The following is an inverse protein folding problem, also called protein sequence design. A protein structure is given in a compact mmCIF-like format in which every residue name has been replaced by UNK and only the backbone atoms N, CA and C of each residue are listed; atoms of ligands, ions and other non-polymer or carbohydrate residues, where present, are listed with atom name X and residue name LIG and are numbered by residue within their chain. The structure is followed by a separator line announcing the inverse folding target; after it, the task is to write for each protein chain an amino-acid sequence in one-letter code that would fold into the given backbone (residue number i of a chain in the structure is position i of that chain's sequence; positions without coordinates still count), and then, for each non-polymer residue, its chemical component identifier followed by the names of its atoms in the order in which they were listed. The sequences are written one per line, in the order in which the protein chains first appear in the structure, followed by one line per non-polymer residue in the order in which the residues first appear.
data_IF_794306767329
#
_entry.id   IF_794306767329
#
_cell.length_a   1.000
_cell.length_b   1.000
_cell.length_c   1.000
_cell.angle_alpha   90.00
_cell.angle_beta   90.00
_cell.angle_gamma   90.00
#
_symmetry.space_group_name_H-M   'P 1'
#
loop_
_entity.id
_entity.type
_entity.pdbx_description
1 polymer ?
#
# COMPACT_ATOMS: atom_id res chain seq x y z
N UNK A 1 -14.17 -7.28 15.30
CA UNK A 1 -14.21 -5.46 15.92
C UNK A 1 -14.81 -5.21 17.03
N UNK A 2 -16.08 -5.48 17.01
CA UNK A 2 -16.89 -4.84 18.67
C UNK A 2 -15.72 -5.15 19.91
N UNK A 3 -15.29 -6.10 19.78
CA UNK A 3 -14.45 -6.59 21.02
C UNK A 3 -13.38 -5.50 21.15
N UNK A 4 -12.51 -5.54 20.21
CA UNK A 4 -11.72 -3.86 20.22
C UNK A 4 -12.14 -2.98 20.58
N UNK A 5 -12.93 -2.46 20.03
CA UNK A 5 -13.55 -0.94 20.31
C UNK A 5 -14.21 -1.16 21.56
N UNK A 6 -14.57 -2.09 22.36
CA UNK A 6 -15.34 -2.34 23.91
C UNK A 6 -13.79 -1.73 24.78
N UNK A 7 -12.68 -2.28 24.60
CA UNK A 7 -11.33 -1.95 25.25
C UNK A 7 -11.25 -0.64 25.52
N UNK A 8 -10.65 0.07 26.84
CA UNK A 8 -10.64 0.87 27.88
C UNK A 8 -9.11 0.82 28.13
N UNK A 9 -8.47 1.70 28.55
CA UNK A 9 -7.07 1.90 28.96
C UNK A 9 -7.45 1.48 29.84
N UNK A 10 -5.91 0.29 29.75
CA UNK A 10 -5.95 -0.52 31.48
C UNK A 10 -6.24 -2.08 31.00
N UNK A 11 -7.03 -2.30 30.37
CA UNK A 11 -7.42 -3.48 29.89
C UNK A 11 -6.04 -4.67 29.36
N UNK A 12 -6.19 -6.04 30.00
CA UNK A 12 -5.64 -6.53 28.98
C UNK A 12 -5.68 -7.27 27.78
N UNK A 13 -4.99 -7.71 27.07
CA UNK A 13 -5.44 -8.15 26.11
C UNK A 13 -4.32 -9.20 25.49
N UNK A 14 -4.55 -10.32 25.16
CA UNK A 14 -3.84 -11.60 24.78
C UNK A 14 -4.14 -12.02 23.05
N UNK A 15 -2.56 -11.76 22.63
CA UNK A 15 -2.60 -12.34 20.90
C UNK A 15 -1.50 -13.34 20.79
N UNK A 16 -1.66 -13.23 19.65
CA UNK A 16 -0.31 -14.50 19.37
C UNK A 16 0.69 -14.45 18.14
N UNK A 17 1.36 -13.92 17.95
CA UNK A 17 2.47 -13.13 16.93
C UNK A 17 3.81 -13.32 17.51
N UNK A 18 4.22 -12.61 16.41
CA UNK A 18 4.08 -12.86 14.77
C UNK A 18 3.48 -13.69 14.30
N UNK A 19 2.63 -13.71 13.23
CA UNK A 19 2.90 -14.88 12.65
C UNK A 19 1.91 -14.30 10.84
N UNK A 20 2.61 -15.34 9.87
CA UNK A 20 2.54 -14.85 8.64
C UNK A 20 4.06 -15.08 7.74
N UNK A 21 4.02 -14.70 6.46
CA UNK A 21 5.48 -15.04 5.67
C UNK A 21 5.56 -13.68 4.39
N UNK A 22 4.58 -12.61 4.87
CA UNK A 22 4.66 -11.19 3.89
C UNK A 22 5.52 -10.18 4.90
N UNK A 23 6.66 -10.09 4.29
CA UNK A 23 7.75 -9.84 5.51
C UNK A 23 8.69 -9.09 4.13
N UNK A 24 9.13 -7.89 4.48
CA UNK A 24 10.85 -7.30 3.39
C UNK A 24 11.30 -8.74 2.86
N UNK A 25 11.71 -8.23 1.70
CA UNK A 25 12.65 -9.50 1.27
C UNK A 25 14.10 -8.37 1.29
N UNK A 26 15.03 -9.49 1.18
CA UNK A 26 16.09 -8.42 0.68
C UNK A 26 16.48 -8.73 -0.75
N UNK A 27 16.15 -7.82 -1.25
CA UNK A 27 15.87 -7.88 -2.63
C UNK A 27 17.11 -7.56 -3.40
N UNK A 28 18.21 -7.19 -2.74
CA UNK A 28 19.25 -6.04 -3.58
C UNK A 28 18.77 -4.72 -3.61
N UNK A 29 19.36 -4.33 -4.36
CA UNK A 29 19.27 -2.33 -4.58
C UNK A 29 17.63 -2.29 -5.68
N UNK A 30 17.53 -2.88 -5.90
CA UNK A 30 15.72 -2.64 -6.81
C UNK A 30 15.48 -1.37 -6.14
N UNK A 31 14.90 -0.30 -6.68
CA UNK A 31 13.50 0.21 -6.31
C UNK A 31 12.20 -0.17 -5.21
N UNK A 32 11.27 0.52 -4.35
CA UNK A 32 10.75 -0.22 -4.17
C UNK A 32 9.17 0.12 -4.27
N UNK A 33 8.27 -0.72 -4.88
CA UNK A 33 7.10 -0.12 -5.55
C UNK A 33 6.14 -0.69 -4.25
N UNK A 34 5.04 -0.13 -3.29
CA UNK A 34 4.49 -0.47 -2.82
C UNK A 34 2.93 -0.15 -2.96
N UNK A 35 1.84 -1.07 -3.47
CA UNK A 35 0.58 -0.99 -3.54
C UNK A 35 -0.10 -1.15 -3.03
N UNK A 36 -0.93 -0.81 -1.87
CA UNK A 36 -2.16 -0.78 -1.09
C UNK A 36 -3.59 -0.66 -1.73
N UNK A 37 -4.40 -1.57 -1.04
CA UNK A 37 -6.18 -0.61 -1.02
C UNK A 37 -6.69 -0.65 0.77
N UNK A 38 -7.54 0.26 0.85
CA UNK A 38 -7.75 0.61 2.30
C UNK A 38 -7.00 -0.44 3.39
N UNK A 39 -7.13 -1.27 4.07
CA UNK A 39 -6.43 -1.24 5.70
C UNK A 39 -5.30 -2.00 5.05
N UNK A 40 -4.88 -2.28 3.62
CA UNK A 40 -3.83 -3.10 3.41
C UNK A 40 -2.47 -2.43 3.37
N UNK A 41 -2.84 -0.89 3.70
CA UNK A 41 -1.24 -0.13 4.06
C UNK A 41 -0.72 -0.39 4.66
N UNK A 42 -1.60 -1.07 6.52
CA UNK A 42 -0.70 -1.39 7.99
C UNK A 42 0.29 -2.32 7.55
N UNK A 43 0.75 -3.35 6.79
CA UNK A 43 1.65 -4.15 6.87
C UNK A 43 3.11 -3.38 6.10
N UNK A 44 2.50 -2.80 5.06
CA UNK A 44 3.27 -1.65 3.83
C UNK A 44 3.81 -0.23 4.76
N UNK A 45 2.71 0.06 5.20
CA UNK A 45 3.55 1.33 6.04
C UNK A 45 4.71 0.58 6.74
N UNK A 46 4.50 -0.31 7.53
CA UNK A 46 5.76 -0.72 8.91
C UNK A 46 6.85 -1.48 8.23
N UNK A 47 7.02 -1.78 6.84
CA UNK A 47 7.80 -1.91 5.51
C UNK A 47 8.59 -0.69 5.39
N UNK A 48 7.80 0.25 4.86
CA UNK A 48 8.16 1.10 4.25
C UNK A 48 8.95 2.22 5.54
N UNK A 49 8.59 2.14 6.87
CA UNK A 49 9.19 2.77 7.62
C UNK A 49 10.66 2.50 8.00
N UNK A 50 10.68 1.26 8.44
CA UNK A 50 11.94 0.13 8.12
C UNK A 50 13.08 0.17 7.46
N UNK A 51 12.48 0.95 5.77
CA UNK A 51 13.54 0.84 5.31
C UNK A 51 14.23 2.42 5.30
N UNK A 52 13.42 3.57 5.26
CA UNK A 52 13.47 4.41 5.55
C UNK A 52 14.18 4.89 6.57
N UNK A 53 14.39 4.20 7.63
CA UNK A 53 14.77 4.49 8.69
C UNK A 53 16.40 3.76 9.08
N UNK A 54 16.40 2.63 7.96
CA UNK A 54 17.53 1.72 7.79
C UNK A 54 18.60 2.71 6.81
N UNK A 55 18.20 4.15 6.60
CA UNK A 55 19.38 4.87 5.41
C UNK A 55 19.08 4.54 4.23
N UNK A 56 17.32 3.68 3.61
CA UNK A 56 17.94 2.54 2.56
C UNK A 56 18.25 3.57 1.08
N UNK A 57 19.31 3.78 0.75
CA UNK A 57 19.09 5.06 -0.85
C UNK A 57 18.05 4.63 -1.73
N UNK A 58 17.28 3.69 -1.87
CA UNK A 58 16.23 3.28 -2.77
C UNK A 58 14.99 4.34 -2.91
N UNK A 59 14.73 4.47 -4.47
CA UNK A 59 13.63 4.68 -4.24
C UNK A 59 12.00 4.38 -4.02
N UNK A 60 11.04 4.73 -2.89
CA UNK A 60 10.36 4.05 -2.54
C UNK A 60 8.95 4.89 -2.98
N UNK A 61 8.30 4.22 -3.78
CA UNK A 61 6.50 4.75 -4.00
C UNK A 61 5.97 3.76 -3.53
N UNK A 62 4.98 4.75 -2.75
CA UNK A 62 3.40 3.78 -2.50
C UNK A 62 2.67 4.31 -3.30
N UNK A 63 1.51 3.23 -4.02
CA UNK A 63 0.27 3.65 -4.31
C UNK A 63 -0.58 3.32 -3.48
N UNK A 64 -1.93 3.98 -2.93
CA UNK A 64 -2.95 4.02 -2.28
C UNK A 64 -4.27 4.08 -2.83
N UNK A 65 -4.82 3.08 -2.72
CA UNK A 65 -6.57 3.05 -3.46
C UNK A 65 -6.98 3.05 -2.17
N UNK A 66 -8.40 3.98 -1.99
CA UNK A 66 -9.35 3.98 -0.88
C UNK A 66 -10.90 4.65 -1.65
N UNK A 67 -12.00 4.22 -0.76
CA UNK A 67 -13.53 4.32 -1.58
C UNK A 67 -13.06 6.20 -1.81
N UNK A 68 -13.54 6.76 -0.79
CA UNK A 68 -13.76 8.19 -0.70
C UNK A 68 -12.89 8.77 0.33
N UNK A 69 -13.01 9.92 0.73
CA UNK A 69 -12.36 11.19 1.73
C UNK A 69 -12.67 10.45 3.51
N UNK A 70 -14.00 9.89 3.53
CA UNK A 70 -14.10 9.21 4.86
C UNK A 70 -13.61 8.20 5.11
N UNK A 71 -12.30 7.89 4.51
CA UNK A 71 -11.21 6.44 4.47
C UNK A 71 -10.04 7.31 4.29
N UNK A 72 -10.05 8.77 4.00
CA UNK A 72 -8.26 9.05 4.39
C UNK A 72 -8.12 9.15 6.24
N UNK A 73 -6.91 8.04 6.06
CA UNK A 73 -6.00 8.55 7.40
C UNK A 73 -4.31 8.12 7.07
N UNK A 74 -3.46 8.75 8.25
CA UNK A 74 -1.86 8.49 7.86
C UNK A 74 -1.94 9.67 6.50
N UNK A 75 -2.41 10.82 6.20
CA UNK A 75 -2.18 11.41 5.27
C UNK A 75 -1.12 12.55 5.36
N UNK A 76 -0.81 12.66 6.85
CA UNK A 76 -0.15 13.63 7.38
C UNK A 76 1.18 13.35 7.67
N UNK A 77 1.15 11.71 8.37
CA UNK A 77 2.51 11.59 8.92
C UNK A 77 3.46 10.69 7.41
N UNK A 78 2.13 10.59 5.96
CA UNK A 78 2.93 10.12 4.68
C UNK A 78 3.85 11.28 4.15
N UNK A 79 2.48 12.87 4.23
CA UNK A 79 3.12 13.86 3.82
C UNK A 79 4.60 14.40 4.37
N UNK A 80 4.62 13.94 6.03
CA UNK A 80 5.96 14.68 7.00
C UNK A 80 6.69 13.31 6.06
N UNK A 81 6.74 12.04 6.21
CA UNK A 81 8.21 11.34 5.55
C UNK A 81 7.91 11.79 4.19
N UNK A 82 7.43 12.35 3.17
CA UNK A 82 8.00 12.34 1.98
C UNK A 82 8.78 13.73 1.97
N UNK A 83 8.53 14.76 2.77
CA UNK A 83 9.14 15.65 2.98
C UNK A 83 10.99 15.59 3.58
N UNK A 84 10.55 14.69 4.50
CA UNK A 84 11.96 14.42 5.22
C UNK A 84 13.30 13.16 3.98
N UNK A 85 12.40 12.29 3.72
CA UNK A 85 13.46 11.81 2.58
C UNK A 85 12.52 11.75 1.51
N UNK A 86 13.58 12.55 0.45
CA UNK A 86 13.42 13.28 -0.59
C UNK A 86 13.13 11.76 -1.95
N UNK A 87 13.92 10.81 -1.53
CA UNK A 87 13.67 8.79 -1.96
C UNK A 87 12.24 8.46 -2.15
N UNK A 88 11.37 8.72 -1.09
CA UNK A 88 10.26 8.22 -1.10
C UNK A 88 9.07 9.38 -1.30
N UNK A 89 8.06 8.69 -1.96
CA UNK A 89 6.86 9.33 -2.46
C UNK A 89 5.70 8.57 -2.42
N UNK A 90 4.57 9.35 -2.26
CA UNK A 90 3.49 8.47 -2.34
C UNK A 90 2.26 9.13 -2.96
N UNK A 91 0.76 8.29 -3.38
CA UNK A 91 -0.05 8.75 -3.76
C UNK A 91 -1.36 8.12 -3.64
N UNK A 92 -2.17 9.09 -2.74
CA UNK A 92 -3.33 8.58 -2.66
C UNK A 92 -4.44 9.07 -3.66
N UNK A 93 -5.14 8.10 -4.45
CA UNK A 93 -6.16 7.70 -5.10
C UNK A 93 -7.66 7.71 -4.39
N UNK A 94 -8.68 8.49 -4.68
CA UNK A 94 -10.04 7.79 -4.10
C UNK A 94 -10.91 6.97 -5.55
N UNK A 95 -11.61 6.11 -5.70
CA UNK A 95 -12.59 5.23 -6.94
C UNK A 95 -14.16 6.19 -6.14
N UNK A 96 -14.17 6.56 -5.11
CA UNK A 96 -15.38 7.55 -5.31
C UNK A 96 -15.88 8.84 -4.39
N UNK A 97 -14.84 9.72 -4.98
CA UNK A 97 -14.74 10.71 -4.46
C UNK A 97 -15.71 11.63 -4.09
N UNK A 98 -16.08 12.76 -2.89
CA UNK A 98 -16.89 13.83 -2.46
C UNK A 98 -16.48 14.63 -3.25
N UNK A 99 -17.31 15.83 -3.77
CA UNK A 99 -17.13 16.90 -4.31
C UNK A 99 -15.77 17.61 -3.16
N UNK A 100 -15.16 18.60 -3.67
CA UNK A 100 -14.27 19.00 -2.67
C UNK A 100 -12.62 18.31 -3.15
N UNK A 101 -12.80 16.95 -3.42
CA UNK A 101 -11.18 16.28 -4.11
C UNK A 101 -10.49 16.82 -4.50
N UNK A 102 -9.05 17.50 -4.79
CA UNK A 102 -8.08 17.76 -5.74
C UNK A 102 -7.11 16.37 -6.23
N UNK A 103 -6.94 15.35 -5.14
CA UNK A 103 -6.19 14.49 -5.29
C UNK A 103 -6.77 13.74 -6.79
N UNK A 104 -5.27 12.00 -6.70
CA UNK A 104 -6.09 11.33 -7.81
C UNK A 104 -7.51 10.95 -7.34
N UNK A 105 -7.72 10.63 -8.78
CA UNK A 105 -9.56 9.92 -9.00
C UNK A 105 -9.36 8.79 -9.89
N UNK A 106 -10.09 7.45 -9.41
CA UNK A 106 -10.04 6.47 -9.77
C UNK A 106 -9.38 5.49 -8.83
N UNK A 107 -9.47 4.00 -9.76
CA UNK A 107 -8.87 2.93 -9.02
C UNK A 107 -7.24 2.61 -8.90
N UNK A 108 -6.53 2.31 -7.96
CA UNK A 108 -5.07 2.37 -7.88
C UNK A 108 -4.29 1.69 -9.05
N UNK A 109 -4.67 0.65 -9.65
CA UNK A 109 -4.59 0.22 -10.71
C UNK A 109 -4.41 1.15 -12.10
N UNK A 110 -5.32 1.82 -12.03
CA UNK A 110 -4.88 2.90 -12.77
C UNK A 110 -3.68 3.59 -12.76
N UNK A 111 -3.37 3.88 -11.46
CA UNK A 111 -2.03 4.76 -10.99
C UNK A 111 -0.57 3.72 -11.48
N UNK A 112 -0.93 2.72 -11.20
CA UNK A 112 0.21 1.81 -11.94
C UNK A 112 0.29 1.47 -13.15
N UNK A 113 -0.71 1.68 -13.59
CA UNK A 113 -0.46 1.42 -15.60
C UNK A 113 -0.12 2.58 -15.70
N UNK A 114 -0.48 3.97 -15.66
CA UNK A 114 -0.30 5.23 -16.00
C UNK A 114 1.93 5.41 -15.52
N UNK A 115 1.54 5.52 -14.55
CA UNK A 115 3.02 5.80 -13.44
C UNK A 115 3.90 4.88 -13.91
N UNK A 116 4.02 3.44 -13.67
CA UNK A 116 4.79 2.65 -14.07
C UNK A 116 5.31 2.21 -15.14
N UNK A 117 6.66 2.81 -16.38
CA UNK A 117 6.74 2.60 -17.40
C UNK A 117 7.77 1.44 -17.46
N UNK A 118 8.76 1.34 -16.44
CA UNK A 118 9.18 0.09 -16.57
C UNK A 118 9.16 -0.61 -15.17
N UNK A 119 9.33 -1.97 -15.58
CA UNK A 119 9.76 -2.70 -14.15
C UNK A 119 11.42 -3.43 -13.29
N UNK A 120 11.99 -2.97 -14.52
CA UNK A 120 13.45 -3.99 -14.38
C UNK A 120 13.84 -3.40 -13.12
N UNK A 121 13.66 -2.54 -12.59
CA UNK A 121 14.57 -2.51 -11.17
C UNK A 121 13.45 -2.00 -10.46
N UNK A 122 12.62 -2.96 -10.64
CA UNK A 122 11.65 -2.78 -9.50
C UNK A 122 11.31 -4.30 -8.69
N UNK A 123 11.27 -3.97 -6.99
CA UNK A 123 10.89 -4.67 -6.28
C UNK A 123 8.93 -4.48 -5.75
N UNK A 124 8.23 -5.79 -6.08
CA UNK A 124 6.69 -4.93 -5.59
C UNK A 124 6.01 -5.32 -4.51
N UNK A 125 5.48 -4.84 -4.06
CA UNK A 125 4.99 -5.38 -2.53
C UNK A 125 2.96 -4.96 -2.52
N UNK A 126 2.71 -5.65 -2.63
CA UNK A 126 0.99 -5.55 -2.88
C UNK A 126 0.12 -6.40 -1.60
N UNK A 127 -0.41 -5.35 -1.08
CA UNK A 127 -1.65 -5.45 -0.11
C UNK A 127 -3.16 -5.19 -0.04
N UNK A 128 -4.00 -5.75 -0.09
CA UNK A 128 -5.33 -5.49 0.39
C UNK A 128 -6.16 -6.69 -0.49
N UNK A 129 -7.23 -6.05 -1.15
CA UNK A 129 -7.82 -6.25 -2.33
C UNK A 129 -7.55 -7.53 -2.95
N UNK A 130 -8.29 -8.54 -3.33
CA UNK A 130 -7.58 -10.29 -4.25
C UNK A 130 -7.60 -9.62 -5.39
N UNK A 131 -8.63 -8.43 -5.98
CA UNK A 131 -9.19 -8.18 -7.16
C UNK A 131 -7.67 -7.49 -7.76
N UNK A 132 -7.68 -6.33 -7.02
CA UNK A 132 -6.15 -5.32 -7.13
C UNK A 132 -5.40 -5.89 -7.17
N UNK A 133 -4.75 -7.03 -6.29
CA UNK A 133 -3.83 -7.95 -6.34
C UNK A 133 -3.69 -8.25 -8.12
N UNK A 134 -4.59 -8.96 -8.33
CA UNK A 134 -4.62 -9.68 -9.40
C UNK A 134 -4.37 -8.93 -11.10
N UNK A 135 -5.11 -7.54 -10.58
CA UNK A 135 -4.82 -6.54 -11.58
C UNK A 135 -4.18 -5.63 -12.02
N UNK A 136 -2.95 -5.17 -10.94
CA UNK A 136 -1.82 -4.88 -10.76
C UNK A 136 -0.91 -6.03 -10.91
N UNK A 137 -0.92 -6.97 -10.72
CA UNK A 137 0.27 -8.16 -11.01
C UNK A 137 -0.02 -8.51 -12.52
N UNK A 138 -1.31 -8.73 -13.34
CA UNK A 138 -1.33 -8.23 -14.29
C UNK A 138 -0.66 -7.35 -15.40
N UNK A 139 -1.37 -6.35 -14.84
CA UNK A 139 -0.47 -5.15 -15.19
C UNK A 139 0.96 -4.18 -15.38
N UNK A 140 1.72 -4.87 -14.17
CA UNK A 140 3.14 -5.31 -14.12
C UNK A 140 4.00 -6.27 -14.81
N UNK A 141 3.21 -7.27 -14.82
CA UNK A 141 3.74 -8.58 -15.97
C UNK A 141 3.78 -7.95 -17.52
N UNK A 142 2.44 -7.34 -17.45
CA UNK A 142 2.49 -7.15 -19.37
C UNK A 142 3.79 -5.87 -19.40
N UNK A 143 4.26 -5.04 -18.67
CA UNK A 143 5.47 -4.80 -18.69
C UNK A 143 7.40 -5.26 -18.07
N UNK A 144 6.73 -6.15 -17.90
CA UNK A 144 8.38 -6.85 -17.93
C UNK A 144 7.66 -8.20 -16.87
N UNK A 145 9.13 -8.44 -16.32
CA UNK A 145 9.17 -9.29 -14.78
C UNK A 145 9.79 -8.87 -14.02
N UNK A 146 9.61 -8.37 -13.15
CA UNK A 146 9.93 -8.39 -11.57
C UNK A 146 9.21 -9.14 -10.00
N UNK A 147 9.84 -9.04 -9.03
CA UNK A 147 10.03 -9.66 -8.19
C UNK A 147 8.35 -9.39 -7.50
N UNK A 148 7.35 -10.08 -7.11
CA UNK A 148 6.16 -9.43 -6.66
C UNK A 148 5.70 -10.03 -5.76
N UNK A 149 5.46 -9.43 -4.07
CA UNK A 149 5.38 -10.44 -3.02
C UNK A 149 3.83 -9.71 -2.51
N UNK A 150 3.06 -10.54 -2.23
CA UNK A 150 1.61 -10.44 -1.90
C UNK A 150 1.16 -10.96 -0.79
N UNK A 151 0.31 -9.79 0.04
CA UNK A 151 -0.82 -10.53 0.82
C UNK A 151 -2.09 -10.26 0.57
N UNK A 152 -3.12 -11.33 0.70
CA UNK A 152 -4.43 -10.68 0.12
C UNK A 152 -5.49 -10.63 1.48
N UNK A 153 -6.23 -10.04 1.81
CA UNK A 153 -6.75 -9.96 2.89
C UNK A 153 -7.94 -10.14 3.18
N UNK A 154 -8.83 -9.89 2.21
CA UNK A 154 -10.26 -10.45 2.02
C UNK A 154 -10.53 -10.42 0.32
N UNK A 155 -11.46 -11.86 -0.31
CA UNK A 155 -12.18 -11.66 -1.58
C UNK A 155 -13.09 -10.56 -1.25
N UNK A 156 -12.79 -9.56 -1.88
CA UNK A 156 -13.84 -9.00 -1.65
C UNK A 156 -14.85 -9.31 -3.26
N UNK A 157 -16.16 -9.35 -2.80
CA UNK A 157 -17.46 -9.62 -3.94
C UNK A 157 -17.01 -8.15 -4.72
N UNK A 158 -17.20 -8.68 -6.27
CA UNK A 158 -17.27 -7.81 -6.96
C UNK A 158 -18.41 -6.15 -6.67
N UNK A 159 -17.78 -4.87 -6.36
CA UNK A 159 -19.20 -4.38 -6.12
C UNK A 159 -20.08 -4.21 -7.50
N UNK A 160 -21.21 -4.71 -7.02
CA UNK A 160 -22.53 -4.54 -7.61
C UNK A 160 -22.57 -3.14 -7.75
N UNK A 161 -22.36 -2.37 -8.97
CA UNK A 161 -22.28 -1.46 -10.14
C UNK A 161 -23.32 -0.35 -9.45
#
# INVERSE_FOLDING_TARGET
ATYLFSLKGGDRVHFKGPAGTFRLKDDGTRDLLFVATGTGIAPLRAMIWTKLEQGSPRAITLFWGLRSQRDLYYQQELADLSKTYSHFRFVTTLSKPEPGWTGSVGRVTGLVTEQIQSVANLAVYLCGNGGMIKEVTAALNAKGLCPIYREKWYDGEPDAG
#
